data_IF_011742403129
#
_entry.id   IF_011742403129
#
_cell.length_a   1.000
_cell.length_b   1.000
_cell.length_c   1.000
_cell.angle_alpha   90.00
_cell.angle_beta   90.00
_cell.angle_gamma   90.00
#
_symmetry.space_group_name_H-M   'P 1'
#
loop_
_entity.id
_entity.type
_entity.pdbx_description
1 polymer ?
#
# COMPACT_ATOMS: atom_id res chain seq x y z
N UNK A 1 -20.27 -7.15 -20.90
CA UNK A 1 -21.28 -7.04 -20.29
C UNK A 1 -20.43 -5.92 -18.99
N UNK A 2 -19.33 -6.75 -17.59
CA UNK A 2 -19.30 -6.10 -16.87
C UNK A 2 -18.01 -4.64 -17.40
N UNK A 3 -17.19 -4.98 -18.41
CA UNK A 3 -15.55 -4.53 -18.38
C UNK A 3 -16.64 -3.21 -19.13
N UNK A 4 -17.47 -3.32 -20.31
CA UNK A 4 -17.93 -2.54 -20.73
C UNK A 4 -18.99 -1.36 -19.55
N UNK A 5 -19.40 -1.52 -18.81
CA UNK A 5 -20.03 -1.03 -17.67
C UNK A 5 -19.27 -0.09 -17.02
N UNK A 6 -18.17 -0.53 -16.77
CA UNK A 6 -16.91 0.41 -16.00
C UNK A 6 -16.02 1.31 -16.93
N UNK A 7 -16.03 0.77 -18.00
CA UNK A 7 -15.50 1.65 -19.36
C UNK A 7 -16.11 3.17 -19.42
N UNK A 8 -17.50 2.92 -19.11
CA UNK A 8 -18.95 3.93 -19.05
C UNK A 8 -18.71 4.47 -18.35
N UNK A 9 -18.22 4.64 -16.97
CA UNK A 9 -17.93 5.07 -15.87
C UNK A 9 -16.72 5.21 -15.85
N UNK A 10 -15.37 5.23 -16.61
CA UNK A 10 -14.27 5.75 -16.14
C UNK A 10 -13.24 5.12 -15.38
N UNK A 11 -13.54 3.68 -15.24
CA UNK A 11 -13.16 2.50 -14.44
C UNK A 11 -12.06 2.21 -15.39
N UNK A 12 -10.46 2.40 -15.22
CA UNK A 12 -9.91 1.48 -15.44
C UNK A 12 -10.20 -0.15 -15.53
N UNK A 13 -9.64 -0.98 -16.32
CA UNK A 13 -9.83 -2.12 -15.95
C UNK A 13 -8.32 -3.11 -16.10
N UNK A 14 -7.85 -3.95 -14.89
CA UNK A 14 -6.90 -5.15 -15.42
C UNK A 14 -7.80 -6.54 -15.02
N UNK A 15 -7.12 -6.99 -16.64
CA UNK A 15 -7.84 -8.58 -16.55
C UNK A 15 -6.76 -9.08 -15.57
N UNK A 16 -7.68 -10.31 -15.12
CA UNK A 16 -6.78 -11.56 -14.21
C UNK A 16 -7.27 -12.80 -15.08
N UNK A 17 -5.91 -13.72 -14.31
CA UNK A 17 -6.62 -15.22 -14.82
C UNK A 17 -6.09 -16.02 -13.35
N UNK A 18 -7.22 -15.90 -12.23
CA UNK A 18 -7.38 -15.71 -11.20
C UNK A 18 -6.90 -17.40 -10.62
N UNK A 19 -8.17 -18.69 -11.22
CA UNK A 19 -7.81 -19.45 -10.94
C UNK A 19 -8.62 -20.20 -12.33
N UNK A 20 -7.93 -21.52 -12.61
CA UNK A 20 -8.78 -22.46 -14.01
C UNK A 20 -9.86 -22.82 -13.43
N UNK A 21 -10.32 -23.35 -12.60
CA UNK A 21 -11.04 -24.09 -12.19
C UNK A 21 -12.30 -23.08 -11.06
N UNK A 22 -13.58 -22.73 -11.31
CA UNK A 22 -13.65 -21.84 -10.51
C UNK A 22 -14.05 -22.26 -8.91
N UNK A 23 -14.05 -21.74 -8.02
CA UNK A 23 -13.30 -21.85 -6.20
C UNK A 23 -13.19 -21.38 -5.60
N UNK A 24 -12.56 -21.15 -4.39
CA UNK A 24 -11.78 -19.76 -3.46
C UNK A 24 -10.68 -20.29 -3.72
N UNK A 25 -10.03 -19.06 -3.61
CA UNK A 25 -8.61 -19.22 -3.48
C UNK A 25 -8.07 -18.78 -2.37
N UNK A 26 -6.94 -18.64 -1.70
CA UNK A 26 -5.50 -20.17 -2.41
C UNK A 26 -5.44 -20.52 -1.53
N UNK A 27 -5.60 -22.36 -1.94
CA UNK A 27 -4.53 -23.55 -1.13
C UNK A 27 -3.66 -23.66 -1.91
N UNK A 28 -2.07 -24.75 -0.91
CA UNK A 28 -1.53 -25.12 -1.79
C UNK A 28 -1.68 -26.78 -2.60
N UNK A 29 -2.50 -27.22 -2.65
CA UNK A 29 -3.18 -28.35 -2.97
C UNK A 29 -4.68 -28.19 -3.51
N UNK A 30 -5.38 -27.07 -4.13
CA UNK A 30 -6.60 -27.07 -5.16
C UNK A 30 -6.18 -27.13 -6.37
N UNK A 31 -4.72 -28.03 -6.66
CA UNK A 31 -4.69 -28.74 -8.59
C UNK A 31 -4.75 -27.45 -9.21
N UNK A 32 -4.32 -26.18 -8.73
CA UNK A 32 -4.88 -24.69 -9.71
C UNK A 32 -3.27 -24.08 -9.53
N UNK A 33 -1.99 -24.56 -8.28
CA UNK A 33 -1.31 -23.15 -7.67
C UNK A 33 -0.25 -22.92 -8.96
N UNK A 34 0.21 -24.04 -10.03
CA UNK A 34 1.44 -23.73 -10.80
C UNK A 34 1.49 -24.48 -12.04
N UNK A 35 2.09 -24.36 -13.02
CA UNK A 35 2.08 -25.20 -14.53
C UNK A 35 2.01 -26.33 -14.26
N UNK A 36 1.46 -27.42 -14.30
CA UNK A 36 1.58 -28.83 -15.17
C UNK A 36 0.79 -29.19 -13.65
N UNK A 37 0.07 -28.04 -13.11
CA UNK A 37 -1.06 -28.89 -12.15
C UNK A 37 -2.50 -29.40 -12.78
N UNK A 38 -2.92 -30.37 -12.06
CA UNK A 38 -3.96 -30.82 -12.34
C UNK A 38 -5.22 -29.94 -13.46
N UNK A 39 -5.06 -29.06 -12.83
CA UNK A 39 -6.33 -28.00 -13.72
C UNK A 39 -5.47 -26.71 -14.18
N UNK A 40 -4.37 -26.86 -14.32
CA UNK A 40 -3.36 -25.56 -15.10
C UNK A 40 -1.96 -26.15 -16.05
N UNK A 41 -2.81 -26.22 -17.49
CA UNK A 41 -2.01 -27.06 -18.43
C UNK A 41 -1.29 -25.19 -19.25
N UNK A 42 -0.50 -25.09 -19.51
CA UNK A 42 0.50 -24.48 -19.49
C UNK A 42 -0.27 -24.08 -21.14
N UNK A 43 -0.39 -24.87 -21.75
CA UNK A 43 -0.95 -24.76 -23.36
C UNK A 43 -1.97 -23.96 -23.58
N UNK A 44 -3.17 -24.70 -22.69
CA UNK A 44 -4.13 -24.26 -22.63
C UNK A 44 -4.62 -22.81 -21.91
N UNK A 45 -3.57 -22.35 -20.92
CA UNK A 45 -3.62 -20.91 -20.32
C UNK A 45 -2.61 -20.00 -21.24
N UNK A 46 -1.98 -20.32 -21.97
CA UNK A 46 -1.22 -19.71 -22.91
C UNK A 46 -2.73 -18.93 -24.29
N UNK A 47 -2.90 -20.43 -24.84
CA UNK A 47 -4.42 -19.86 -25.42
C UNK A 47 -5.67 -18.80 -25.13
N UNK A 48 -5.36 -19.36 -23.63
CA UNK A 48 -6.75 -18.25 -23.07
C UNK A 48 -6.25 -16.95 -23.37
N UNK A 49 -5.04 -16.94 -22.75
CA UNK A 49 -4.22 -15.50 -22.51
C UNK A 49 -4.57 -14.71 -23.45
N UNK A 50 -4.06 -15.30 -24.96
CA UNK A 50 -4.09 -14.57 -26.12
C UNK A 50 -5.65 -14.26 -26.61
N UNK A 51 -6.43 -15.00 -26.38
CA UNK A 51 -7.91 -14.79 -26.72
C UNK A 51 -8.61 -13.89 -25.89
N UNK A 52 -8.42 -13.81 -24.60
CA UNK A 52 -8.66 -12.78 -23.80
C UNK A 52 -8.15 -11.25 -24.06
N UNK A 53 -6.18 -11.44 -24.37
CA UNK A 53 -6.05 -10.07 -25.05
C UNK A 53 -6.29 -10.00 -26.26
N UNK A 54 -6.66 -10.78 -27.69
CA UNK A 54 -7.32 -10.54 -28.40
C UNK A 54 -8.56 -9.79 -28.51
N UNK A 55 -9.77 -10.45 -27.47
CA UNK A 55 -11.32 -9.75 -27.05
C UNK A 55 -11.30 -8.64 -26.43
N UNK A 56 -10.04 -8.05 -25.92
CA UNK A 56 -10.17 -7.01 -25.25
C UNK A 56 -9.20 -5.79 -26.46
N UNK A 57 -8.88 -6.03 -27.47
CA UNK A 57 -7.63 -5.45 -28.25
C UNK A 57 -8.64 -4.30 -28.98
N UNK A 58 -8.61 -2.96 -28.70
CA UNK A 58 -8.96 -1.67 -28.91
C UNK A 58 -10.10 -1.70 -27.54
N UNK A 59 -10.04 -1.92 -26.62
CA UNK A 59 -11.19 -1.26 -25.68
C UNK A 59 -10.17 -0.28 -24.65
N UNK A 60 -10.57 0.96 -25.08
CA UNK A 60 -9.50 1.96 -24.18
C UNK A 60 -9.23 1.96 -22.81
N UNK A 61 -10.31 1.07 -22.15
CA UNK A 61 -10.77 0.98 -20.51
C UNK A 61 -9.82 -0.06 -20.24
N UNK A 62 -9.51 -0.97 -21.30
CA UNK A 62 -8.44 -2.22 -20.31
C UNK A 62 -7.23 -2.02 -20.46
N UNK A 63 -6.41 -1.55 -19.18
CA UNK A 63 -5.01 -1.12 -19.49
C UNK A 63 -4.30 -2.14 -18.90
N UNK A 64 -4.69 -3.79 -18.79
CA UNK A 64 -3.55 -4.20 -18.47
C UNK A 64 -4.72 -5.63 -18.00
N UNK A 65 -3.27 -6.75 -17.80
CA UNK A 65 -3.52 -8.03 -17.92
C UNK A 65 -2.82 -8.96 -16.95
N UNK A 66 -2.94 -9.38 -15.90
CA UNK A 66 -2.06 -10.16 -14.85
C UNK A 66 -2.71 -11.49 -15.46
N UNK A 67 -1.57 -12.37 -15.59
CA UNK A 67 -0.98 -13.54 -16.41
C UNK A 67 -1.36 -14.70 -15.52
N UNK A 68 -1.50 -14.86 -14.66
CA UNK A 68 -1.70 -15.92 -13.24
C UNK A 68 -1.99 -15.55 -11.71
N UNK A 69 -2.59 -15.57 -11.05
CA UNK A 69 -2.69 -15.23 -9.61
C UNK A 69 -1.96 -16.36 -9.22
N UNK A 70 -1.25 -15.76 -7.94
CA UNK A 70 -0.64 -16.31 -6.73
C UNK A 70 0.09 -17.71 -7.75
N UNK A 71 0.90 -17.94 -7.92
CA UNK A 71 1.78 -18.85 -8.44
C UNK A 71 2.38 -19.58 -7.07
N UNK A 72 1.96 -20.53 -7.12
CA UNK A 72 1.73 -21.93 -5.39
C UNK A 72 2.33 -23.07 -5.72
N UNK A 73 2.39 -23.98 -4.36
CA UNK A 73 2.64 -25.36 -4.42
C UNK A 73 3.72 -25.84 -4.53
N UNK A 74 3.72 -27.48 -3.96
CA UNK A 74 4.89 -28.49 -4.13
C UNK A 74 5.79 -28.14 -5.56
N UNK A 75 5.48 -28.15 -6.89
CA UNK A 75 5.36 -28.23 -7.85
C UNK A 75 6.23 -26.40 -8.22
N UNK A 76 6.03 -25.87 -8.07
CA UNK A 76 6.67 -24.48 -8.15
C UNK A 76 8.38 -24.50 -8.43
N UNK A 77 9.02 -23.95 -9.79
CA UNK A 77 10.00 -23.99 -9.93
C UNK A 77 10.45 -22.44 -10.78
N UNK A 78 11.43 -22.06 -10.25
CA UNK A 78 11.96 -21.32 -11.21
C UNK A 78 12.20 -20.96 -12.61
N UNK A 79 12.97 -22.40 -13.47
CA UNK A 79 12.48 -22.25 -14.53
C UNK A 79 11.35 -22.65 -15.07
N UNK A 80 10.38 -23.04 -15.01
CA UNK A 80 9.15 -23.24 -15.26
C UNK A 80 8.12 -21.99 -15.15
N UNK A 81 8.87 -21.35 -14.21
CA UNK A 81 8.07 -19.86 -14.70
C UNK A 81 8.70 -19.03 -15.55
N UNK A 82 10.23 -19.28 -15.76
CA UNK A 82 10.95 -18.17 -16.66
C UNK A 82 10.27 -18.76 -17.77
N UNK A 83 9.81 -20.05 -18.38
CA UNK A 83 9.89 -20.42 -19.50
C UNK A 83 8.29 -20.03 -19.78
N UNK A 84 7.31 -20.63 -18.86
CA UNK A 84 5.74 -19.99 -19.28
C UNK A 84 5.26 -18.71 -18.79
N UNK A 85 5.53 -17.97 -17.65
CA UNK A 85 5.92 -16.64 -17.77
C UNK A 85 5.77 -15.56 -18.71
N UNK A 86 7.15 -15.73 -19.76
CA UNK A 86 7.53 -15.91 -20.72
C UNK A 86 6.86 -15.50 -21.72
N UNK A 87 6.54 -16.63 -22.15
CA UNK A 87 6.04 -17.30 -23.31
C UNK A 87 4.13 -16.72 -22.75
N UNK A 88 3.76 -15.87 -21.99
CA UNK A 88 2.48 -15.95 -21.38
C UNK A 88 2.37 -14.35 -21.82
N UNK A 89 3.61 -13.60 -21.76
CA UNK A 89 3.90 -12.47 -21.38
C UNK A 89 3.64 -12.19 -23.31
N UNK A 90 4.51 -12.64 -24.04
CA UNK A 90 4.85 -12.56 -25.62
C UNK A 90 3.66 -13.23 -26.30
N UNK A 91 2.45 -14.00 -25.97
CA UNK A 91 1.36 -14.25 -26.03
C UNK A 91 0.17 -12.95 -25.81
N UNK A 92 0.09 -13.03 -24.65
CA UNK A 92 -0.81 -11.10 -24.47
C UNK A 92 -0.28 -10.09 -25.64
N UNK A 93 0.93 -9.95 -25.40
CA UNK A 93 1.76 -8.32 -26.45
C UNK A 93 1.34 -8.83 -27.64
N UNK A 94 1.26 -9.98 -28.05
CA UNK A 94 1.21 -10.32 -29.35
C UNK A 94 -0.38 -10.10 -29.78
N UNK A 95 -0.95 -10.51 -29.26
CA UNK A 95 -2.32 -10.33 -29.75
C UNK A 95 -3.10 -9.03 -29.21
N UNK A 96 -2.69 -8.59 -28.26
CA UNK A 96 -2.63 -6.88 -28.01
C UNK A 96 -1.75 -5.89 -27.01
N UNK A 97 -1.11 -5.17 -27.90
CA UNK A 97 -0.04 -4.70 -27.62
C UNK A 97 0.02 -3.34 -27.12
N UNK A 98 -1.18 -3.24 -26.61
CA UNK A 98 -2.19 -1.84 -25.85
C UNK A 98 -2.09 -1.45 -24.16
N UNK A 99 -1.94 -3.35 -23.80
CA UNK A 99 -2.20 -3.23 -22.32
C UNK A 99 -1.15 -3.70 -22.12
N UNK A 100 -0.63 -3.20 -20.55
CA UNK A 100 0.39 -3.67 -19.88
C UNK A 100 0.02 -5.31 -19.31
N UNK A 101 1.38 -5.60 -19.47
CA UNK A 101 1.37 -7.51 -18.77
C UNK A 101 1.92 -7.31 -17.99
N UNK A 102 1.24 -7.69 -16.94
CA UNK A 102 1.94 -8.09 -15.39
C UNK A 102 2.21 -8.99 -14.82
N UNK A 103 3.22 -9.87 -14.21
CA UNK A 103 3.48 -10.66 -13.88
C UNK A 103 3.93 -11.12 -12.20
N UNK A 104 3.18 -11.59 -11.99
CA UNK A 104 2.79 -12.24 -10.83
C UNK A 104 4.24 -13.32 -9.81
N UNK A 105 4.37 -13.60 -9.01
CA UNK A 105 5.09 -14.22 -7.96
C UNK A 105 5.29 -15.73 -7.83
N UNK A 106 6.03 -16.04 -7.39
CA UNK A 106 5.79 -17.28 -7.08
C UNK A 106 5.57 -17.38 -5.31
N UNK A 107 5.17 -18.00 -4.72
CA UNK A 107 5.18 -18.47 -3.16
C UNK A 107 3.58 -17.50 -2.67
N UNK A 108 2.69 -17.20 -3.33
CA UNK A 108 1.27 -16.52 -3.37
C UNK A 108 1.32 -14.91 -3.48
N UNK A 109 2.33 -14.91 -5.21
CA UNK A 109 3.04 -13.77 -5.38
C UNK A 109 3.76 -12.91 -4.36
N UNK A 110 4.53 -13.57 -2.86
CA UNK A 110 4.95 -13.10 -1.94
C UNK A 110 6.80 -12.92 -2.45
N UNK A 111 6.53 -13.59 -3.99
CA UNK A 111 8.33 -13.74 -4.09
C UNK A 111 8.99 -13.71 -5.90
N UNK A 112 9.28 -12.92 -5.80
CA UNK A 112 9.92 -12.03 -6.58
C UNK A 112 11.59 -12.02 -7.03
N UNK A 113 12.55 -12.48 -5.33
CA UNK A 113 13.74 -12.75 -5.64
C UNK A 113 14.49 -13.38 -6.58
N UNK A 114 14.12 -14.21 -7.47
CA UNK A 114 14.68 -14.55 -8.44
C UNK A 114 15.57 -13.84 -9.82
N UNK A 115 14.43 -13.05 -9.98
CA UNK A 115 14.35 -12.12 -11.16
C UNK A 115 16.13 -11.60 -10.78
N UNK A 116 16.04 -10.93 -9.29
CA UNK A 116 17.66 -10.27 -9.96
C UNK A 116 18.83 -11.14 -9.95
N UNK A 117 18.91 -12.38 -9.68
CA UNK A 117 20.00 -12.89 -11.18
C UNK A 117 19.75 -13.27 -12.29
N UNK A 118 18.81 -13.32 -12.58
CA UNK A 118 18.24 -13.96 -13.74
C UNK A 118 16.99 -12.39 -14.18
N UNK A 119 17.40 -11.84 -15.03
CA UNK A 119 16.76 -11.02 -15.88
C UNK A 119 15.34 -11.69 -16.43
N UNK A 120 14.31 -11.30 -16.82
CA UNK A 120 13.09 -11.61 -17.60
C UNK A 120 13.43 -10.97 -19.13
N UNK A 121 13.37 -11.39 -20.00
CA UNK A 121 13.99 -11.39 -21.64
C UNK A 121 12.38 -11.43 -22.32
N UNK A 122 12.31 -10.33 -22.87
CA UNK A 122 10.98 -10.08 -23.75
C UNK A 122 11.42 -9.47 -24.97
N UNK A 123 10.48 -9.92 -25.73
CA UNK A 123 10.70 -8.92 -27.32
C UNK A 123 10.57 -7.66 -27.30
N UNK A 124 9.20 -7.06 -26.24
CA UNK A 124 8.49 -5.76 -25.98
C UNK A 124 9.83 -5.36 -24.53
N UNK A 125 9.75 -3.65 -24.55
CA UNK A 125 10.00 -2.75 -23.42
C UNK A 125 9.27 -1.84 -23.44
N UNK A 126 8.67 -1.42 -22.02
CA UNK A 126 7.70 -0.17 -21.73
C UNK A 126 6.47 -0.91 -21.23
N UNK A 127 6.44 -1.88 -21.36
CA UNK A 127 4.65 -2.03 -20.87
C UNK A 127 4.86 -3.80 -19.88
N UNK A 128 6.03 -3.92 -19.26
CA UNK A 128 6.20 -4.79 -18.25
C UNK A 128 5.83 -4.13 -16.78
N UNK A 129 4.95 -4.94 -16.25
CA UNK A 129 4.78 -4.63 -14.91
C UNK A 129 5.12 -6.16 -13.77
N UNK A 130 5.31 -5.75 -12.89
CA UNK A 130 5.38 -7.16 -11.46
C UNK A 130 4.19 -6.96 -10.39
N UNK A 131 3.96 -7.65 -10.21
CA UNK A 131 3.02 -7.93 -8.72
C UNK A 131 3.26 -8.33 -7.85
N UNK A 132 2.43 -7.83 -6.21
CA UNK A 132 3.21 -8.32 -5.23
C UNK A 132 1.83 -8.73 -4.40
N UNK A 133 1.64 -9.54 -3.98
CA UNK A 133 0.27 -10.07 -2.77
C UNK A 133 1.46 -9.52 -1.42
N UNK A 134 0.72 -8.93 -0.49
CA UNK A 134 1.24 -9.15 0.67
C UNK A 134 -0.17 -9.17 2.05
N UNK A 135 -0.15 -9.78 2.95
CA UNK A 135 -1.13 -9.68 4.05
C UNK A 135 -0.58 -10.52 5.28
N UNK A 136 -1.06 -9.92 6.19
CA UNK A 136 -0.59 -9.97 7.44
C UNK A 136 -0.23 -11.36 8.13
N UNK A 137 -0.95 -12.15 7.33
CA UNK A 137 -0.29 -13.66 7.21
C UNK A 137 0.00 -14.43 6.25
N UNK A 138 0.84 -13.44 5.50
CA UNK A 138 1.94 -13.66 4.66
C UNK A 138 3.27 -13.78 5.69
N UNK A 139 2.96 -13.83 6.60
CA UNK A 139 4.38 -13.59 7.86
C UNK A 139 3.65 -14.49 8.84
N UNK A 140 2.87 -15.26 8.95
CA UNK A 140 1.90 -16.01 9.60
C UNK A 140 1.37 -14.97 10.68
N UNK A 141 1.97 -15.52 12.00
CA UNK A 141 1.23 -14.70 13.26
C UNK A 141 2.59 -13.73 13.88
N UNK A 142 3.51 -13.66 13.20
CA UNK A 142 4.42 -12.28 13.56
C UNK A 142 4.14 -11.23 14.05
N UNK A 143 3.06 -10.90 13.79
CA UNK A 143 2.71 -9.41 13.98
C UNK A 143 1.79 -9.50 15.59
N UNK A 144 1.18 -10.50 15.81
CA UNK A 144 0.93 -10.81 17.01
C UNK A 144 1.65 -11.48 18.25
N UNK A 145 2.88 -12.14 18.15
CA UNK A 145 3.41 -12.54 18.43
C UNK A 145 5.04 -11.62 19.20
N UNK A 146 5.20 -11.51 18.05
CA UNK A 146 6.49 -10.21 18.14
C UNK A 146 5.91 -8.90 18.33
N UNK A 147 7.80 -8.01 19.19
CA UNK A 147 7.85 -6.98 19.00
C UNK A 147 7.33 -5.93 17.58
N UNK A 148 6.22 -5.05 17.52
CA UNK A 148 6.06 -4.58 16.19
C UNK A 148 6.92 -3.72 15.92
N UNK A 149 7.58 -2.79 16.03
CA UNK A 149 8.32 -2.17 15.30
C UNK A 149 9.96 -3.09 14.80
N UNK A 150 10.16 -4.07 15.48
CA UNK A 150 10.87 -5.30 15.04
C UNK A 150 10.64 -5.89 14.10
N UNK A 151 8.74 -6.43 13.91
CA UNK A 151 8.42 -7.49 13.11
C UNK A 151 8.57 -6.33 11.77
N UNK A 152 7.92 -5.11 11.80
CA UNK A 152 7.96 -4.28 10.85
C UNK A 152 9.07 -4.07 10.06
N UNK A 153 10.57 -4.23 10.80
CA UNK A 153 11.47 -3.89 10.04
C UNK A 153 12.14 -5.09 9.10
N UNK A 154 11.46 -6.39 9.58
CA UNK A 154 11.65 -7.77 9.33
C UNK A 154 10.90 -7.65 8.11
N UNK A 155 9.71 -7.51 8.09
CA UNK A 155 8.55 -7.45 6.89
C UNK A 155 9.51 -7.05 6.02
N UNK A 156 9.75 -5.10 6.27
CA UNK A 156 9.98 -4.82 5.26
C UNK A 156 11.21 -4.22 4.29
N UNK A 157 12.07 -5.24 4.74
CA UNK A 157 12.99 -5.99 4.51
C UNK A 157 12.87 -7.66 3.52
N UNK A 158 12.04 -7.84 3.86
CA UNK A 158 11.57 -9.15 2.57
C UNK A 158 10.57 -8.60 2.21
N UNK A 159 9.78 -8.00 1.57
CA UNK A 159 9.09 -6.89 0.68
C UNK A 159 10.57 -6.23 -0.10
N UNK A 160 11.55 -5.37 0.32
CA UNK A 160 12.25 -4.95 -0.32
C UNK A 160 12.94 -6.15 -1.21
N UNK A 161 13.54 -7.32 -0.75
CA UNK A 161 14.30 -8.43 -0.80
C UNK A 161 13.32 -9.41 -1.99
N UNK A 162 12.09 -8.94 -1.47
CA UNK A 162 11.35 -10.03 -2.85
C UNK A 162 10.66 -9.81 -3.73
N UNK A 163 10.59 -8.41 -3.93
CA UNK A 163 10.21 -7.84 -4.95
C UNK A 163 10.52 -5.87 -5.02
N UNK A 164 10.55 -5.41 -3.80
CA UNK A 164 10.53 -4.38 -4.17
C UNK A 164 11.86 -3.59 -4.22
N UNK A 165 12.92 -4.37 -4.56
CA UNK A 165 14.46 -4.14 -5.36
C UNK A 165 13.87 -3.57 -6.66
N UNK A 166 12.64 -4.02 -7.41
CA UNK A 166 12.37 -3.68 -9.08
C UNK A 166 11.80 -2.37 -8.87
N UNK A 167 11.47 -1.70 -8.40
CA UNK A 167 11.34 -0.13 -8.17
C UNK A 167 13.06 0.50 -8.22
N UNK A 168 13.53 0.13 -8.00
CA UNK A 168 15.32 0.52 -7.74
C UNK A 168 16.02 0.47 -9.40
N UNK A 169 15.64 -1.06 -9.97
CA UNK A 169 15.57 -1.14 -11.09
C UNK A 169 14.72 -0.34 -12.30
N UNK A 170 13.88 0.50 -12.05
CA UNK A 170 13.07 1.25 -12.81
C UNK A 170 11.90 0.31 -13.64
N UNK A 171 11.65 -0.65 -12.81
CA UNK A 171 10.30 -1.31 -13.08
C UNK A 171 9.16 -1.09 -12.41
N UNK A 172 8.03 -1.09 -12.83
CA UNK A 172 6.43 -0.78 -11.82
C UNK A 172 6.39 -2.25 -11.24
N UNK A 173 5.90 -1.63 -9.99
CA UNK A 173 5.55 -2.62 -9.02
C UNK A 173 4.02 -2.33 -8.43
N UNK A 174 3.59 -3.58 -8.63
CA UNK A 174 1.75 -3.37 -8.39
C UNK A 174 1.43 -3.90 -7.11
N UNK A 175 1.20 -3.68 -6.05
CA UNK A 175 0.99 -4.32 -4.74
C UNK A 175 -0.71 -4.60 -5.28
N UNK A 176 -0.83 -5.57 -5.50
CA UNK A 176 -2.25 -6.39 -6.25
C UNK A 176 -3.03 -6.62 -4.80
N UNK A 177 -2.45 -7.14 -4.40
CA UNK A 177 -3.59 -7.80 -3.11
C UNK A 177 -3.23 -7.12 -2.08
N UNK A 178 -3.94 -6.97 -0.82
CA UNK A 178 -3.85 -6.59 0.32
C UNK A 178 -5.02 -6.39 1.04
N UNK A 179 -5.27 -5.99 2.52
CA UNK A 179 -5.91 -6.09 3.22
C UNK A 179 -5.86 -6.24 4.58
N UNK A 180 -7.22 -5.88 5.35
CA UNK A 180 -7.36 -6.47 6.49
C UNK A 180 -9.15 -7.04 6.91
N UNK A 181 -9.24 -7.83 7.86
CA UNK A 181 -10.73 -7.66 8.02
C UNK A 181 -11.00 -6.22 9.02
N UNK A 182 -12.18 -5.76 8.12
CA UNK A 182 -12.28 -4.45 8.47
C UNK A 182 -13.38 -4.36 9.96
N UNK A 183 -13.94 -5.56 10.49
CA UNK A 183 -14.45 -5.32 11.21
C UNK A 183 -13.51 -4.74 12.99
N UNK A 184 -12.36 -5.08 12.75
CA UNK A 184 -11.11 -5.10 13.86
C UNK A 184 -11.20 -6.26 14.40
N UNK A 185 -10.03 -5.69 15.65
CA UNK A 185 -9.96 -6.92 16.63
C UNK A 185 -8.90 -7.88 16.46
N UNK A 186 -8.57 -7.79 15.22
CA UNK A 186 -7.35 -9.25 14.64
C UNK A 186 -6.19 -8.38 14.82
N UNK A 187 -5.52 -8.44 16.12
CA UNK A 187 -4.12 -8.06 16.32
C UNK A 187 -3.28 -8.09 15.27
N UNK A 188 -3.06 -9.13 14.08
CA UNK A 188 -2.09 -9.49 13.14
C UNK A 188 -2.13 -8.17 12.28
N UNK A 189 -3.68 -8.07 11.95
CA UNK A 189 -4.52 -7.15 11.07
C UNK A 189 -4.15 -5.96 11.44
N UNK A 190 -4.35 -5.41 12.73
CA UNK A 190 -4.25 -4.04 13.38
C UNK A 190 -2.61 -3.19 13.47
N UNK A 191 -2.03 -3.93 13.37
CA UNK A 191 -0.29 -4.08 13.48
C UNK A 191 0.45 -4.14 12.81
N UNK A 192 0.02 -4.61 11.19
CA UNK A 192 0.26 -4.87 10.25
C UNK A 192 0.16 -3.95 9.08
N UNK A 193 -1.01 -3.36 9.24
CA UNK A 193 -1.51 -2.05 8.33
C UNK A 193 -0.58 -1.09 8.11
N UNK A 194 -0.49 -0.65 9.21
CA UNK A 194 0.65 0.65 9.13
C UNK A 194 1.99 0.66 9.02
N UNK A 195 2.75 -0.76 8.90
CA UNK A 195 3.33 -0.66 8.12
C UNK A 195 3.42 -1.04 6.89
N UNK A 196 2.49 -1.58 7.01
CA UNK A 196 2.79 -1.67 4.29
C UNK A 196 2.28 -0.49 4.11
N UNK A 197 0.90 -0.14 4.75
CA UNK A 197 0.75 1.39 4.00
C UNK A 197 1.61 2.79 4.21
N UNK A 198 2.54 2.51 5.42
CA UNK A 198 3.57 3.34 5.20
C UNK A 198 4.93 2.89 4.44
N UNK A 199 5.43 1.85 3.90
CA UNK A 199 5.76 1.19 2.99
C UNK A 199 5.54 1.83 1.55
N UNK A 200 4.35 1.27 0.83
CA UNK A 200 3.77 1.90 0.14
C UNK A 200 3.56 3.55 -0.78
N UNK A 201 2.90 4.23 0.62
CA UNK A 201 2.67 5.27 0.64
C UNK A 201 4.66 6.32 0.44
N UNK A 202 5.86 5.91 0.37
CA UNK A 202 7.45 5.90 0.83
C UNK A 202 7.70 5.91 -0.63
N UNK A 203 7.23 4.52 -1.10
CA UNK A 203 7.61 4.35 -2.91
C UNK A 203 6.61 4.46 -3.62
N UNK A 204 5.41 5.23 -3.53
CA UNK A 204 4.20 5.52 -3.85
C UNK A 204 3.96 4.43 -5.49
N UNK A 205 3.90 3.13 -4.90
CA UNK A 205 3.44 2.04 -5.47
C UNK A 205 2.35 2.13 -5.68
N UNK A 206 1.64 1.81 -7.15
CA UNK A 206 0.08 1.67 -7.18
C UNK A 206 -0.66 0.05 -6.61
N UNK A 207 -1.40 0.21 -6.71
CA UNK A 207 -2.10 -0.82 -5.46
C UNK A 207 -3.64 -1.75 -5.96
N UNK A 208 -4.12 -2.24 -5.85
CA UNK A 208 -5.29 -2.69 -5.71
C UNK A 208 -5.60 -3.57 -4.43
N UNK A 209 -7.03 -2.95 -3.77
CA UNK A 209 -6.96 -3.81 -2.14
C UNK A 209 -8.27 -4.66 -2.26
N UNK A 210 -7.78 -6.19 -1.94
CA UNK A 210 -8.66 -7.01 -1.96
C UNK A 210 -9.82 -6.52 -0.28
N UNK A 211 -10.91 -5.89 -0.53
CA UNK A 211 -11.74 -6.58 -2.03
C UNK A 211 -12.23 -5.07 -1.75
N UNK A 212 -13.51 -4.91 -3.36
CA UNK A 212 -14.95 -4.02 -3.12
C UNK A 212 -15.57 -4.94 -2.70
N UNK A 213 -16.31 -5.95 -2.66
CA UNK A 213 -17.51 -6.63 -2.66
C UNK A 213 -17.93 -6.17 -1.11
N UNK A 214 -19.56 -6.57 -1.17
CA UNK A 214 -19.77 -6.35 0.48
C UNK A 214 -19.97 -7.59 0.89
N UNK A 215 -20.84 -8.38 -0.19
CA UNK A 215 -21.10 -9.59 -0.28
C UNK A 215 -20.66 -10.65 -1.30
N UNK A 216 -20.59 -11.93 -1.20
CA UNK A 216 -20.64 -13.06 -1.90
C UNK A 216 -22.26 -13.20 -2.79
N UNK A 217 -22.37 -13.29 -4.19
CA UNK A 217 -23.44 -13.86 -4.68
C UNK A 217 -23.60 -15.73 -4.49
N UNK A 218 -22.31 -16.21 -4.18
CA UNK A 218 -21.96 -17.58 -3.41
C UNK A 218 -20.49 -17.53 -2.91
N UNK A 219 -20.18 -18.14 -1.74
CA UNK A 219 -19.18 -18.37 -1.55
C UNK A 219 -19.09 -19.64 -0.61
N UNK A 220 -18.45 -20.70 -1.27
CA UNK A 220 -18.14 -22.11 -0.44
C UNK A 220 -19.32 -22.58 0.12
N UNK A 221 -20.79 -22.79 -0.96
CA UNK A 221 -22.10 -23.07 -0.73
C UNK A 221 -23.15 -22.43 -0.24
N UNK A 222 -22.40 -20.95 0.68
CA UNK A 222 -23.32 -19.63 1.17
C UNK A 222 -23.63 -18.54 0.45
N UNK A 223 -24.70 -18.50 0.27
CA UNK A 223 -25.36 -17.23 -0.45
C UNK A 223 -25.45 -15.71 0.10
N UNK A 224 -24.62 -14.94 -0.15
CA UNK A 224 -24.55 -13.46 0.47
C UNK A 224 -23.55 -13.48 1.65
N UNK A 225 -23.03 -14.30 1.83
CA UNK A 225 -21.65 -14.55 2.60
C UNK A 225 -20.89 -12.84 2.63
N UNK A 226 -21.03 -12.29 3.81
CA UNK A 226 -20.42 -11.41 3.91
C UNK A 226 -18.40 -11.25 3.83
N UNK A 227 -18.48 -9.92 2.74
CA UNK A 227 -16.77 -10.06 2.84
C UNK A 227 -16.47 -9.34 3.79
N UNK A 228 -15.78 -9.28 4.78
CA UNK A 228 -15.20 -8.54 5.93
C UNK A 228 -13.96 -7.76 5.87
N UNK A 229 -13.09 -7.83 4.39
CA UNK A 229 -12.41 -7.28 4.10
C UNK A 229 -12.70 -6.88 2.87
N UNK A 230 -14.24 -6.60 2.21
CA UNK A 230 -14.59 -5.62 1.47
C UNK A 230 -14.80 -4.34 1.99
N UNK A 231 -14.45 -3.47 1.26
CA UNK A 231 -14.80 -1.76 1.01
C UNK A 231 -16.46 -1.24 1.65
N UNK A 232 -16.97 -2.08 0.67
CA UNK A 232 -18.55 -1.97 0.69
C UNK A 232 -18.97 -2.75 1.85
N UNK A 233 -20.43 -2.29 2.65
CA UNK A 233 -20.74 -3.24 3.12
C UNK A 233 -21.93 -3.72 2.45
N UNK A 234 -22.79 -5.15 3.17
CA UNK A 234 -23.68 -5.58 2.95
C UNK A 234 -24.68 -5.38 1.81
N UNK A 235 -25.31 -3.61 2.50
CA UNK A 235 -26.32 -3.25 0.62
C UNK A 235 -25.68 -2.83 0.01
N UNK A 236 -24.34 -2.99 -0.14
CA UNK A 236 -23.09 -2.63 -1.79
C UNK A 236 -23.84 -1.25 -2.00
N UNK A 237 -24.08 -0.18 -0.86
CA UNK A 237 -23.96 1.44 -1.19
C UNK A 237 -23.30 2.11 0.01
N UNK A 238 -23.30 1.64 1.46
CA UNK A 238 -22.40 1.90 2.76
C UNK A 238 -21.03 1.53 2.11
N UNK A 239 -20.10 2.05 2.91
CA UNK A 239 -18.72 2.12 3.31
C UNK A 239 -18.78 1.16 4.15
N UNK A 240 -17.94 -0.11 4.72
CA UNK A 240 -18.24 -0.81 5.72
C UNK A 240 -17.25 0.48 6.99
N UNK A 241 -16.27 0.30 6.63
CA UNK A 241 -15.42 1.28 7.55
C UNK A 241 -14.92 2.46 6.86
N UNK A 242 -15.09 3.79 7.56
CA UNK A 242 -14.86 4.98 6.79
C UNK A 242 -13.44 5.41 7.45
N UNK A 243 -12.86 5.06 8.50
CA UNK A 243 -11.42 5.04 9.20
C UNK A 243 -10.45 4.22 8.64
N UNK A 244 -11.03 2.81 7.76
CA UNK A 244 -10.14 2.10 6.98
C UNK A 244 -9.86 2.73 5.85
N UNK A 245 -10.89 3.40 5.12
CA UNK A 245 -10.92 4.47 3.96
C UNK A 245 -9.50 5.36 4.55
N UNK A 246 -9.88 6.38 5.04
CA UNK A 246 -8.75 7.38 5.72
C UNK A 246 -7.92 7.09 6.21
N UNK A 247 -7.15 5.84 6.10
CA UNK A 247 -5.53 5.15 6.70
C UNK A 247 -5.00 4.89 5.05
N UNK A 248 -5.90 4.53 3.85
CA UNK A 248 -5.19 4.79 2.51
C UNK A 248 -5.67 5.43 1.69
N UNK A 249 -5.84 6.96 2.46
CA UNK A 249 -6.52 8.17 1.90
C UNK A 249 -5.13 8.37 0.51
N UNK A 250 -4.15 8.55 1.31
CA UNK A 250 -2.97 9.26 0.95
C UNK A 250 -2.05 8.18 -0.40
N UNK A 251 -2.53 7.20 -0.52
CA UNK A 251 -2.28 5.99 -1.59
C UNK A 251 -2.97 6.22 -2.51
N UNK A 252 -4.09 6.85 -2.54
CA UNK A 252 -4.78 7.35 -3.98
C UNK A 252 -4.17 8.34 -4.52
N UNK A 253 -3.14 9.22 -4.21
CA UNK A 253 -2.70 10.30 -4.81
C UNK A 253 -1.59 10.05 -5.44
N UNK A 254 -1.03 10.30 -6.29
CA UNK A 254 0.12 9.70 -7.29
C UNK A 254 0.82 10.93 -6.98
N UNK A 255 2.09 10.61 -6.11
CA UNK A 255 3.19 11.48 -5.37
C UNK A 255 4.53 11.48 -6.22
N UNK A 256 5.15 10.78 -7.23
CA UNK A 256 5.85 10.73 -8.01
C UNK A 256 5.21 10.48 -9.23
N UNK A 257 6.46 10.74 -10.39
CA UNK A 257 6.08 9.79 -11.82
C UNK A 257 5.99 10.74 -12.78
N UNK A 258 5.61 10.27 -14.10
CA UNK A 258 5.42 11.31 -14.88
C UNK A 258 4.02 12.23 -14.64
N UNK A 259 4.42 13.65 -15.30
CA UNK A 259 3.25 14.47 -15.45
C UNK A 259 3.43 15.93 -14.92
N UNK A 260 2.82 16.98 -14.77
CA UNK A 260 2.92 18.62 -14.07
C UNK A 260 3.91 18.21 -12.98
N UNK A 261 5.04 18.70 -12.69
CA UNK A 261 6.03 18.42 -11.77
C UNK A 261 6.19 19.68 -11.07
N UNK A 262 5.77 19.95 -9.46
CA UNK A 262 6.60 20.53 -8.85
C UNK A 262 8.01 21.06 -8.46
N UNK A 263 8.54 21.22 -7.30
CA UNK A 263 9.63 21.41 -7.25
C UNK A 263 9.41 19.96 -6.05
N UNK A 264 10.71 19.63 -5.77
CA UNK A 264 10.42 18.32 -4.85
C UNK A 264 9.92 18.57 -3.31
N UNK A 265 9.06 18.60 -2.46
CA UNK A 265 9.11 19.04 -1.58
C UNK A 265 8.71 17.64 -0.47
N UNK A 266 8.56 17.76 0.65
CA UNK A 266 8.33 16.40 1.46
C UNK A 266 6.78 16.21 2.47
N UNK A 267 6.10 15.41 2.04
CA UNK A 267 4.89 14.99 3.52
C UNK A 267 5.46 14.40 4.92
N UNK A 268 5.13 14.67 5.83
CA UNK A 268 5.38 13.83 6.94
C UNK A 268 3.82 13.34 7.44
N UNK A 269 3.79 12.15 6.95
CA UNK A 269 3.00 11.04 6.49
C UNK A 269 2.69 9.91 8.39
N UNK A 270 1.77 9.92 8.70
CA UNK A 270 1.58 9.19 10.13
C UNK A 270 0.38 8.12 9.27
N UNK A 271 1.21 6.82 9.46
CA UNK A 271 -0.04 5.88 8.83
C UNK A 271 -0.75 5.14 9.41
N UNK A 272 -0.76 5.21 11.11
CA UNK A 272 -1.88 4.71 11.82
C UNK A 272 -3.49 5.58 11.17
N UNK A 273 -3.28 6.55 10.66
CA UNK A 273 -4.42 7.46 10.97
C UNK A 273 -4.61 7.72 9.54
N UNK A 274 -4.00 7.60 8.85
CA UNK A 274 -3.15 8.06 6.70
C UNK A 274 -3.42 9.89 6.69
N UNK A 275 -3.27 10.26 7.98
CA UNK A 275 -2.98 11.89 7.96
C UNK A 275 -1.47 12.37 7.55
N UNK A 276 -1.48 13.34 7.60
CA UNK A 276 -0.23 14.81 7.60
C UNK A 276 0.20 15.15 8.41
N UNK A 277 1.39 15.26 9.35
CA UNK A 277 1.55 16.32 9.83
C UNK A 277 1.03 17.48 8.97
N UNK A 278 0.35 18.92 9.53
CA UNK A 278 0.18 20.31 9.65
C UNK A 278 0.11 20.97 10.50
N UNK A 279 0.33 22.50 10.11
CA UNK A 279 0.39 23.72 10.45
C UNK A 279 -1.18 24.14 11.21
N UNK A 280 -1.81 24.08 12.23
CA UNK A 280 -3.19 24.47 13.16
C UNK A 280 -3.75 26.15 12.38
N UNK A 281 -4.65 25.02 11.91
CA UNK A 281 -5.20 26.40 11.05
C UNK A 281 -6.00 27.59 12.12
N UNK A 282 -6.00 27.66 13.39
CA UNK A 282 -6.28 28.50 14.69
C UNK A 282 -4.80 29.09 14.72
N UNK A 283 -3.68 28.73 14.75
CA UNK A 283 -2.20 29.02 15.11
C UNK A 283 -1.48 28.32 14.49
N UNK A 284 -0.46 29.01 13.47
CA UNK A 284 0.41 28.09 12.37
C UNK A 284 1.80 27.88 13.23
N UNK A 285 1.58 28.51 14.73
CA UNK A 285 2.97 27.78 15.57
C UNK A 285 2.36 26.78 16.29
N UNK A 286 1.36 25.79 16.11
CA UNK A 286 0.96 24.84 16.43
C UNK A 286 0.66 23.33 15.53
N UNK A 287 1.18 22.26 15.62
CA UNK A 287 1.16 21.06 15.08
C UNK A 287 -0.05 20.44 15.11
N UNK A 288 -0.66 19.66 14.40
CA UNK A 288 -2.13 18.79 14.41
C UNK A 288 -1.47 17.92 13.33
N UNK A 289 -2.43 16.94 13.11
CA UNK A 289 -2.27 15.47 11.42
C UNK A 289 -3.90 16.69 11.48
N UNK A 290 -4.22 16.24 9.97
CA UNK A 290 -4.80 16.65 9.06
C UNK A 290 -4.45 16.10 7.80
N UNK A 291 -5.69 16.11 6.60
CA UNK A 291 -5.31 16.15 5.15
C UNK A 291 -4.39 15.86 4.63
N UNK A 292 -3.73 15.24 3.98
CA UNK A 292 -1.96 15.27 3.22
C UNK A 292 -2.30 16.42 2.39
N UNK A 293 -3.84 16.71 1.64
CA UNK A 293 -3.11 18.04 0.80
C UNK A 293 -3.12 18.91 1.23
N UNK A 294 -3.21 18.85 2.52
CA UNK A 294 -3.20 20.33 3.37
C UNK A 294 -1.93 20.51 4.04
N UNK A 295 -1.45 19.58 4.03
CA UNK A 295 0.01 19.53 4.36
C UNK A 295 1.15 20.73 3.89
N UNK A 296 1.89 21.29 4.90
CA UNK A 296 3.09 22.53 4.09
C UNK A 296 3.97 21.64 3.48
N UNK A 297 4.39 22.37 2.75
CA UNK A 297 6.22 21.91 1.91
C UNK A 297 7.28 21.23 2.98
N UNK A 298 7.13 19.94 3.20
CA UNK A 298 8.01 20.31 4.27
C UNK A 298 9.60 19.95 3.36
N UNK A 299 10.53 20.75 3.83
CA UNK A 299 12.47 20.48 3.61
C UNK A 299 12.80 19.52 4.71
N UNK A 300 13.21 18.46 4.50
CA UNK A 300 13.85 17.47 5.27
C UNK A 300 15.56 17.85 5.35
N UNK A 301 16.35 18.38 5.90
CA UNK A 301 17.81 19.06 5.37
C UNK A 301 18.73 19.17 6.66
N UNK A 302 19.38 18.47 7.03
CA UNK A 302 20.52 18.05 8.16
C UNK A 302 19.57 17.79 9.06
N UNK A 303 18.38 16.77 8.61
CA UNK A 303 17.70 16.41 10.41
C UNK A 303 17.07 17.08 10.59
N UNK A 304 16.82 18.59 10.24
CA UNK A 304 15.72 19.38 10.53
C UNK A 304 14.53 19.34 9.64
N UNK A 305 13.44 19.21 9.87
CA UNK A 305 11.93 19.75 9.00
C UNK A 305 11.94 21.19 9.73
N UNK A 306 11.57 21.80 8.16
CA UNK A 306 11.76 23.30 7.96
C UNK A 306 10.58 23.11 6.79
N UNK A 307 9.54 24.14 7.00
CA UNK A 307 8.33 24.83 5.58
C UNK A 307 9.58 25.23 4.79
N UNK A 308 8.83 24.84 3.33
CA UNK A 308 9.66 25.56 2.34
C UNK A 308 9.78 26.92 2.10
N UNK A 309 10.61 27.48 2.05
CA UNK A 309 10.19 29.22 2.14
C UNK A 309 9.90 29.94 2.93
N UNK A 310 10.20 29.68 4.04
CA UNK A 310 9.67 29.98 5.21
C UNK A 310 10.75 29.73 6.63
N UNK A 311 11.13 30.85 7.20
CA UNK A 311 11.94 30.41 8.78
C UNK A 311 11.39 29.76 9.49
N UNK A 312 10.19 29.26 9.43
CA UNK A 312 9.99 28.13 10.70
C UNK A 312 10.29 26.57 10.64
N UNK A 313 10.48 26.03 11.40
CA UNK A 313 10.67 24.78 11.87
C UNK A 313 10.37 24.37 13.02
N UNK A 314 10.56 22.48 13.04
CA UNK A 314 10.22 22.00 13.88
C UNK A 314 10.82 21.91 15.07
N UNK A 315 10.14 22.51 16.34
CA UNK A 315 11.01 22.40 17.81
C UNK A 315 10.19 21.26 18.56
N UNK A 316 11.31 20.31 19.16
CA UNK A 316 11.09 19.93 20.42
C UNK A 316 10.91 20.89 21.95
N UNK A 317 9.76 20.86 22.71
CA UNK A 317 9.67 21.09 23.77
C UNK A 317 9.92 20.73 25.14
N UNK A 318 10.17 19.44 24.79
CA UNK A 318 10.81 18.70 25.93
C UNK A 318 9.73 17.27 26.21
N UNK A 319 9.92 16.43 26.53
CA UNK A 319 8.77 15.07 27.15
C UNK A 319 7.60 15.71 27.45
N UNK A 320 6.61 15.33 26.89
CA UNK A 320 5.16 15.13 27.15
C UNK A 320 4.25 16.40 26.34
N UNK A 321 5.52 17.26 26.37
CA UNK A 321 5.15 18.65 25.66
C UNK A 321 4.70 18.71 23.86
N UNK A 322 3.65 19.44 23.64
CA UNK A 322 3.27 19.70 22.49
C UNK A 322 4.72 20.35 21.68
N UNK A 323 5.04 19.84 20.59
CA UNK A 323 5.70 19.86 19.41
C UNK A 323 5.11 21.25 18.48
N UNK A 324 6.52 22.21 18.41
CA UNK A 324 5.55 23.57 17.96
C UNK A 324 6.73 23.93 16.89
N UNK A 325 5.99 24.97 15.97
CA UNK A 325 7.10 26.17 14.89
C UNK A 325 8.15 26.59 15.82
N UNK A 326 9.21 27.02 14.84
CA UNK A 326 10.23 27.84 15.50
C UNK A 326 10.90 29.05 14.67
N UNK A 327 11.45 29.79 14.83
CA UNK A 327 11.86 30.64 14.10
C UNK A 327 13.89 30.57 14.41
N UNK A 328 13.84 29.94 15.56
CA UNK A 328 15.44 30.58 16.03
C UNK A 328 15.58 29.10 16.26
N UNK A 329 15.13 28.09 17.14
CA UNK A 329 15.26 26.72 17.91
C UNK A 329 14.90 25.60 17.32
N UNK A 330 15.22 24.93 16.03
CA UNK A 330 15.22 24.11 15.16
C UNK A 330 15.97 22.55 15.87
N UNK A 331 14.74 22.16 16.71
CA UNK A 331 15.09 20.08 16.62
C UNK A 331 15.51 19.62 15.69
N UNK A 332 16.89 18.88 16.06
CA UNK A 332 17.15 17.73 15.40
C UNK A 332 15.92 16.60 15.05
N UNK A 333 15.60 15.59 14.39
CA UNK A 333 14.57 15.02 13.77
C UNK A 333 14.98 13.75 13.03
N UNK A 334 15.56 12.43 13.91
CA UNK A 334 16.31 11.41 13.39
C UNK A 334 15.31 10.27 12.99
N UNK A 335 15.41 9.79 11.60
CA UNK A 335 14.18 8.35 11.60
C UNK A 335 15.42 7.59 12.18
N UNK A 336 14.57 6.66 13.74
CA UNK A 336 15.41 5.48 14.03
C UNK A 336 14.34 4.89 14.30
N UNK A 337 15.14 3.28 14.53
CA UNK A 337 14.42 1.85 15.03
C UNK A 337 14.83 1.47 13.53
N UNK A 338 14.07 -0.23 14.04
CA UNK A 338 14.02 -0.89 12.67
C UNK A 338 13.57 -0.79 11.88
N UNK A 339 12.27 -0.26 12.26
CA UNK A 339 10.89 -0.06 10.87
C UNK A 339 11.62 1.58 10.24
N UNK A 340 12.31 2.66 11.08
CA UNK A 340 12.69 3.42 10.38
C UNK A 340 11.60 4.79 10.53
N UNK A 341 10.46 4.35 11.53
CA UNK A 341 9.35 5.30 11.68
C UNK A 341 9.61 5.92 12.58
N UNK A 342 10.34 5.67 13.90
CA UNK A 342 10.29 6.99 14.93
C UNK A 342 11.45 8.10 14.23
N UNK A 343 10.29 9.33 14.10
CA UNK A 343 11.18 10.62 14.22
C UNK A 343 11.66 11.01 15.19
N UNK A 344 12.72 10.73 16.15
CA UNK A 344 13.87 11.33 17.12
C UNK A 344 13.82 12.39 17.35
N UNK A 345 13.69 13.23 18.40
CA UNK A 345 15.16 14.10 18.63
C UNK A 345 15.43 13.73 20.21
N UNK A 346 17.27 13.97 19.95
CA UNK A 346 17.62 13.82 21.32
C UNK A 346 17.73 15.31 22.49
N UNK A 347 16.89 14.67 23.74
CA UNK A 347 17.71 15.93 24.98
C UNK A 347 19.11 15.92 25.09
N UNK A 348 18.95 16.99 25.93
CA UNK A 348 20.56 16.88 27.15
C UNK A 348 21.09 15.90 27.31
N UNK A 349 19.97 15.00 27.86
CA UNK A 349 20.47 14.12 28.61
C UNK A 349 20.24 12.77 28.34
N UNK A 350 20.40 12.78 26.75
CA UNK A 350 20.79 11.34 25.89
C UNK A 350 19.57 10.55 25.75
N UNK A 351 18.53 11.22 26.49
CA UNK A 351 16.92 10.18 26.01
C UNK A 351 16.42 10.37 24.96
N UNK A 352 16.07 9.73 23.88
CA UNK A 352 15.57 9.88 22.62
C UNK A 352 14.01 9.93 23.08
N UNK A 353 13.02 11.51 22.41
CA UNK A 353 11.69 11.75 22.16
C UNK A 353 11.60 11.65 20.73
N UNK A 354 10.54 11.14 20.68
CA UNK A 354 10.29 10.43 19.14
C UNK A 354 8.96 11.01 19.25
N UNK A 355 8.65 12.07 17.82
CA UNK A 355 7.30 12.15 17.57
C UNK A 355 5.79 11.27 18.14
N UNK A 356 4.82 11.76 18.61
CA UNK A 356 3.87 11.07 18.96
C UNK A 356 2.22 11.98 18.89
N UNK A 357 1.41 10.98 18.59
CA UNK A 357 -0.19 11.78 18.58
C UNK A 357 -1.22 11.22 19.55
N UNK A 358 -1.84 12.25 20.21
CA UNK A 358 -2.55 12.22 20.95
C UNK A 358 -3.79 11.94 20.18
N UNK A 359 -4.99 11.36 21.24
CA UNK A 359 -6.41 10.98 20.63
C UNK A 359 -7.44 12.22 20.14
N UNK A 360 -6.57 13.11 20.12
CA UNK A 360 -7.19 14.59 19.77
C UNK A 360 -6.22 14.75 18.20
N UNK A 361 -6.05 14.33 17.98
CA UNK A 361 -4.94 14.68 16.95
C UNK A 361 -3.65 15.32 16.96
N UNK A 362 -3.42 15.88 18.40
CA UNK A 362 -1.90 17.11 18.35
C UNK A 362 -0.92 16.39 18.49
N UNK A 363 0.02 17.04 17.64
CA UNK A 363 1.80 16.47 18.28
C UNK A 363 1.87 16.62 19.28
N UNK A 364 3.20 15.35 19.71
CA UNK A 364 3.38 15.66 20.92
C UNK A 364 4.82 15.02 20.81
N UNK A 365 6.22 15.21 21.84
CA UNK A 365 7.33 14.53 21.70
C UNK A 365 7.29 13.83 23.26
N UNK A 366 6.95 12.78 23.02
CA UNK A 366 6.94 11.53 24.35
C UNK A 366 8.53 10.93 24.21
N UNK A 367 9.20 10.03 25.11
CA UNK A 367 10.02 8.82 25.09
C UNK A 367 9.73 7.81 23.96
N UNK A 368 10.23 7.38 23.00
CA UNK A 368 10.28 6.64 22.37
C UNK A 368 10.07 5.34 22.59
N UNK A 369 9.08 4.79 22.26
CA UNK A 369 8.15 3.52 22.44
C UNK A 369 8.79 2.65 21.82
N UNK A 370 8.62 1.03 22.12
CA UNK A 370 8.87 -0.40 21.43
C UNK A 370 10.27 -0.35 20.51
N UNK A 371 11.60 0.39 21.51
CA UNK A 371 12.76 0.46 20.83
C UNK A 371 13.34 -0.94 21.45
N UNK A 372 12.47 -1.61 22.31
CA UNK A 372 13.11 -2.70 23.00
C UNK A 372 12.11 -4.09 22.63
N UNK A 373 12.36 -5.47 22.69
CA UNK A 373 11.74 -6.66 22.21
C UNK A 373 10.46 -7.06 23.02
N UNK A 374 9.20 -5.79 23.38
CA UNK A 374 8.79 -5.88 24.47
C UNK A 374 7.38 -5.99 22.89
N UNK A 375 6.67 -7.83 23.03
CA UNK A 375 5.76 -8.31 21.83
C UNK A 375 4.01 -7.41 22.39
N UNK A 376 3.93 -6.93 23.55
CA UNK A 376 2.94 -6.16 23.73
C UNK A 376 2.59 -4.50 23.88
N UNK A 377 3.97 -3.87 23.00
CA UNK A 377 4.07 -2.85 22.86
C UNK A 377 3.72 -2.35 21.51
N UNK A 378 3.01 -1.27 21.42
CA UNK A 378 2.60 -0.59 20.37
C UNK A 378 2.93 0.86 19.93
N UNK A 379 3.52 0.95 19.16
CA UNK A 379 4.57 1.97 18.75
C UNK A 379 3.87 2.74 17.09
N UNK A 380 2.83 1.97 17.11
CA UNK A 380 1.82 3.03 15.75
C UNK A 380 1.55 4.47 16.28
N UNK A 381 1.20 5.37 17.00
CA UNK A 381 1.19 6.53 17.31
C UNK A 381 2.38 7.57 17.43
N UNK A 382 3.56 6.59 17.10
CA UNK A 382 4.98 7.41 17.02
C UNK A 382 5.71 7.14 15.90
N UNK A 383 4.78 5.85 14.68
CA UNK A 383 4.86 5.90 13.38
C UNK A 383 5.34 7.28 12.34
N UNK A 384 5.75 7.66 12.05
CA UNK A 384 6.17 8.47 11.00
C UNK A 384 6.78 8.21 9.91
N UNK A 385 6.27 8.97 8.36
CA UNK A 385 6.99 8.58 7.44
C UNK A 385 7.48 9.89 6.77
N UNK A 386 8.73 10.22 6.60
CA UNK A 386 8.78 11.67 5.73
C UNK A 386 8.87 10.78 3.93
N UNK A 387 7.97 11.15 3.55
CA UNK A 387 7.48 10.92 2.07
C UNK A 387 7.82 12.28 1.09
N UNK A 388 8.49 11.59 -0.28
CA UNK A 388 8.91 12.92 -1.19
C UNK A 388 7.98 12.60 -2.06
N UNK A 389 7.58 13.93 -2.75
CA UNK A 389 6.53 13.67 -3.66
C UNK A 389 6.79 15.12 -4.13
N UNK A 390 6.60 15.06 -5.90
CA UNK A 390 7.26 16.34 -6.45
C UNK A 390 6.10 16.56 -7.87
N UNK A 391 4.64 16.06 -7.04
CA UNK A 391 3.88 16.35 -7.26
C UNK A 391 2.69 16.84 -6.68
N UNK A 392 1.47 17.84 -7.40
CA UNK A 392 0.28 18.12 -6.26
C UNK A 392 -0.32 17.13 -5.69
N UNK A 393 -0.69 17.26 -4.43
CA UNK A 393 -1.26 16.64 -3.83
C UNK A 393 -3.10 16.65 -4.66
N UNK A 394 -3.89 16.28 -5.20
CA UNK A 394 -4.91 16.46 -5.91
C UNK A 394 -6.18 16.54 -4.44
N UNK A 395 -7.05 17.06 -4.38
CA UNK A 395 -8.32 17.29 -3.46
C UNK A 395 -8.64 15.64 -3.87
N UNK A 396 -8.64 14.37 -2.65
CA UNK A 396 -9.15 13.86 -3.01
C UNK A 396 -11.04 13.72 -2.97
N UNK A 397 -11.48 13.26 -4.29
CA UNK A 397 -12.93 13.35 -4.57
C UNK A 397 -13.70 12.74 -3.27
N UNK A 398 -13.04 11.58 -2.52
CA UNK A 398 -13.31 10.73 -1.79
C UNK A 398 -13.84 12.05 -0.16
N UNK A 399 -12.95 13.00 -0.14
CA UNK A 399 -13.08 14.16 1.32
C UNK A 399 -14.63 14.76 1.24
N UNK A 400 -14.66 15.06 -0.41
CA UNK A 400 -16.23 15.57 -0.24
C UNK A 400 -17.58 14.78 -0.24
N UNK A 401 -17.35 13.43 0.00
CA UNK A 401 -18.46 12.46 0.17
C UNK A 401 -18.21 12.32 1.40
N UNK A 402 -16.84 12.11 2.36
CA UNK A 402 -17.40 12.26 3.74
C UNK A 402 -17.82 12.98 4.62
N UNK A 403 -17.94 14.40 4.08
CA UNK A 403 -18.45 15.40 4.34
C UNK A 403 -19.72 15.68 4.49
N UNK A 404 -20.21 15.02 3.46
CA UNK A 404 -21.59 14.67 3.27
C UNK A 404 -22.53 13.18 3.64
N UNK A 405 -21.78 12.21 4.34
CA UNK A 405 -21.69 11.68 5.55
C UNK A 405 -22.14 11.67 6.79
N UNK A 406 -21.44 12.59 7.38
CA UNK A 406 -22.04 13.24 8.86
C UNK A 406 -22.99 13.33 9.21
N UNK A 407 -23.32 13.18 9.69
CA UNK A 407 -24.80 13.99 10.46
C UNK A 407 -24.19 15.10 10.94
N UNK A 408 -24.96 16.74 10.71
CA UNK A 408 -24.86 17.43 10.99
C UNK A 408 -25.78 17.46 12.14
N UNK A 409 -25.21 17.82 13.58
CA UNK A 409 -25.89 17.92 14.70
C UNK A 409 -26.99 19.24 14.38
N UNK A 410 -28.16 18.74 14.23
CA UNK A 410 -29.15 20.04 14.91
C UNK A 410 -28.99 20.27 16.03
N UNK A 411 -28.03 21.59 16.37
CA UNK A 411 -28.57 22.18 17.85
C UNK A 411 -28.74 23.38 17.65
N UNK A 412 -29.71 24.11 17.98
CA UNK A 412 -30.14 24.93 18.08
C UNK A 412 -30.83 25.98 17.01
#
# INVERSE_FOLDING_TARGET
>A
MVVTKLGNHNVMVILDNHLTKSGWCCANNDGNGFFGDNFFDPTVWTAALSKMAATFNGVSNVVGMSLRNELRGPKQNVNDWFKYMQQGAEAVHSANKNVLVIMSGLSFDTGLSFIMPRPVHLSFTGKLVFELHWYSFSDGNSWSTNNSNDNCGQVLNRIRNNGGFLLNQGFPLFLREFGIDERGGNVNNDRYFGCLTGWAAENDVDWSLWALTGTYYLRQGVVGLNEYYGVLDSDWISVRNSSFLQKISLLQSTLQGPGPRTDAYNLVFHPLTGLCLVCSLKDTTMLTLGPCNSSEPWSYTKKTLRIEDQPLCLQSNGPENRVTMSRTDCSIWQTISASRMHLASTTSNNNPLCLDVDATNNILANPCKCLSMDSSCQPMSQWFKIINATRPLKSSKLYKQLENLSPKSDML
#
